data_IF_397097899534
#
_entry.id   IF_397097899534
#
_cell.length_a   1.000
_cell.length_b   1.000
_cell.length_c   1.000
_cell.angle_alpha   90.00
_cell.angle_beta   90.00
_cell.angle_gamma   90.00
#
_symmetry.space_group_name_H-M   'P 1'
#
loop_
_entity.id
_entity.type
_entity.pdbx_description
1 polymer ?
#
# COMPACT_ATOMS: atom_id res chain seq x y z
N UNK A 1 -19.30 25.34 -39.98
CA UNK A 1 -20.58 25.93 -38.85
C UNK A 1 -20.42 24.25 -37.28
N UNK A 2 -20.87 23.28 -38.16
CA UNK A 2 -21.63 21.97 -37.96
C UNK A 2 -20.52 21.42 -37.13
N UNK A 3 -19.01 21.20 -37.73
CA UNK A 3 -17.72 20.79 -37.13
C UNK A 3 -17.82 21.22 -35.60
N UNK A 4 -17.57 22.90 -35.84
CA UNK A 4 -16.96 23.39 -34.67
C UNK A 4 -18.32 23.23 -33.47
N UNK A 5 -19.63 22.96 -33.39
CA UNK A 5 -20.51 22.54 -32.62
C UNK A 5 -20.50 21.09 -32.22
N UNK A 6 -19.95 20.37 -32.73
CA UNK A 6 -19.62 19.30 -32.45
C UNK A 6 -18.40 19.05 -31.12
N UNK A 7 -17.23 19.68 -31.73
CA UNK A 7 -15.82 19.83 -30.69
C UNK A 7 -16.49 20.57 -29.50
N UNK A 8 -17.66 21.84 -29.59
CA UNK A 8 -17.51 22.28 -28.18
C UNK A 8 -18.51 21.54 -27.62
N UNK A 9 -19.47 20.89 -28.13
CA UNK A 9 -20.41 19.71 -27.09
C UNK A 9 -19.35 18.32 -26.83
N UNK A 10 -18.45 18.35 -27.29
CA UNK A 10 -17.62 17.11 -27.12
C UNK A 10 -16.79 17.78 -25.53
N UNK A 11 -16.22 18.70 -25.94
CA UNK A 11 -15.49 18.83 -24.75
C UNK A 11 -16.16 19.43 -23.33
N UNK A 12 -17.60 19.68 -23.69
CA UNK A 12 -18.41 20.05 -22.28
C UNK A 12 -18.57 18.64 -21.70
N UNK A 13 -19.06 17.70 -22.50
CA UNK A 13 -18.93 16.09 -21.87
C UNK A 13 -18.18 15.65 -21.04
N UNK A 14 -16.84 16.21 -22.38
CA UNK A 14 -15.61 15.72 -21.52
C UNK A 14 -15.29 16.42 -20.16
N UNK A 15 -15.50 17.67 -19.89
CA UNK A 15 -14.99 18.29 -18.81
C UNK A 15 -16.60 17.46 -17.16
N UNK A 16 -17.94 17.39 -17.53
CA UNK A 16 -18.62 16.88 -16.52
C UNK A 16 -18.70 15.43 -16.37
N UNK A 17 -18.15 14.80 -17.22
CA UNK A 17 -17.24 13.45 -16.92
C UNK A 17 -16.13 13.47 -16.11
N UNK A 18 -15.29 14.46 -16.34
CA UNK A 18 -14.13 14.46 -15.62
C UNK A 18 -14.17 14.95 -14.45
N UNK A 19 -15.51 16.22 -13.86
CA UNK A 19 -15.95 16.39 -12.80
C UNK A 19 -16.03 15.49 -11.64
N UNK A 20 -17.14 14.73 -12.39
CA UNK A 20 -18.07 13.35 -11.81
C UNK A 20 -16.40 12.23 -11.44
N UNK A 21 -15.86 11.96 -12.38
CA UNK A 21 -14.71 11.01 -11.90
C UNK A 21 -13.60 11.28 -10.89
N UNK A 22 -13.81 13.03 -10.61
CA UNK A 22 -13.03 13.45 -9.86
C UNK A 22 -14.08 13.61 -8.47
N UNK A 23 -14.99 13.38 -8.45
CA UNK A 23 -15.74 13.43 -6.63
C UNK A 23 -16.14 11.94 -6.27
N UNK A 24 -15.31 10.75 -7.55
CA UNK A 24 -15.55 9.55 -7.30
C UNK A 24 -14.30 8.85 -6.81
N UNK A 25 -13.24 9.60 -7.09
CA UNK A 25 -11.42 9.51 -6.94
C UNK A 25 -11.16 8.24 -7.89
N UNK A 26 -11.11 9.01 -8.83
CA UNK A 26 -11.23 8.19 -9.85
C UNK A 26 -10.37 9.14 -11.17
N UNK A 27 -9.35 8.49 -11.98
CA UNK A 27 -8.00 9.03 -12.84
C UNK A 27 -9.22 10.27 -13.76
N UNK A 28 -9.62 12.08 -13.58
CA UNK A 28 -9.68 12.62 -14.19
C UNK A 28 -9.53 13.10 -15.82
N UNK A 29 -8.29 12.92 -16.09
CA UNK A 29 -8.16 12.70 -17.64
C UNK A 29 -8.03 11.39 -18.57
N UNK A 30 -8.53 10.18 -17.65
CA UNK A 30 -9.13 8.78 -18.45
C UNK A 30 -10.51 9.23 -18.69
N UNK A 31 -11.24 9.74 -17.73
CA UNK A 31 -12.65 9.65 -17.57
C UNK A 31 -13.04 11.48 -18.66
N UNK A 32 -12.38 11.68 -18.74
CA UNK A 32 -12.64 13.41 -19.57
C UNK A 32 -12.45 12.68 -21.20
N UNK A 33 -11.59 11.56 -21.52
CA UNK A 33 -11.12 11.01 -23.05
C UNK A 33 -12.41 10.54 -23.34
N UNK A 34 -13.08 9.37 -22.13
CA UNK A 34 -14.21 8.58 -22.49
C UNK A 34 -15.53 9.61 -22.74
N UNK A 35 -15.45 11.03 -22.37
CA UNK A 35 -16.49 11.37 -22.13
C UNK A 35 -16.26 12.46 -23.79
N UNK A 36 -15.29 12.90 -24.32
CA UNK A 36 -15.08 13.42 -25.39
C UNK A 36 -14.91 12.46 -26.39
N UNK A 37 -14.68 11.85 -26.81
CA UNK A 37 -14.89 10.59 -27.89
C UNK A 37 -16.12 9.76 -27.81
N UNK A 38 -16.89 9.30 -26.31
CA UNK A 38 -18.51 8.33 -26.49
C UNK A 38 -19.59 9.70 -25.91
N UNK A 39 -19.17 10.44 -25.68
CA UNK A 39 -20.02 11.38 -25.36
C UNK A 39 -21.26 11.42 -24.15
N UNK A 40 -22.31 11.33 -24.86
CA UNK A 40 -23.19 11.20 -23.50
C UNK A 40 -23.22 9.34 -22.78
N UNK A 41 -22.44 8.30 -23.35
CA UNK A 41 -22.07 7.40 -23.03
C UNK A 41 -21.22 7.39 -22.01
N UNK A 42 -19.83 7.69 -22.02
CA UNK A 42 -19.18 8.50 -20.91
C UNK A 42 -19.42 8.87 -19.43
N UNK A 43 -20.31 9.28 -20.00
CA UNK A 43 -21.38 10.27 -18.74
C UNK A 43 -22.03 8.87 -17.83
N UNK A 44 -22.98 8.60 -18.93
CA UNK A 44 -23.73 7.56 -17.98
C UNK A 44 -23.19 6.55 -17.23
N UNK A 45 -21.83 5.81 -17.93
CA UNK A 45 -21.19 4.78 -17.10
C UNK A 45 -20.85 5.26 -16.09
N UNK A 46 -20.32 6.39 -15.69
CA UNK A 46 -19.81 6.77 -14.64
C UNK A 46 -20.48 7.17 -13.99
N UNK A 47 -21.92 7.70 -14.08
CA UNK A 47 -23.18 7.89 -13.09
C UNK A 47 -23.11 6.19 -12.65
N UNK A 48 -23.59 5.58 -13.00
CA UNK A 48 -23.65 4.11 -12.31
C UNK A 48 -22.84 3.54 -11.74
N UNK A 49 -21.10 4.01 -12.01
CA UNK A 49 -19.79 3.69 -11.36
C UNK A 49 -20.19 3.81 -9.74
N UNK A 50 -19.79 3.01 -9.13
CA UNK A 50 -19.78 3.09 -7.53
C UNK A 50 -18.55 3.86 -6.88
N UNK A 51 -18.43 4.92 -6.31
CA UNK A 51 -16.71 5.76 -6.19
C UNK A 51 -15.84 4.54 -5.72
N UNK A 52 -14.32 4.68 -6.17
CA UNK A 52 -13.53 4.21 -5.99
C UNK A 52 -12.61 4.59 -3.83
N UNK A 53 -12.83 3.41 -3.45
CA UNK A 53 -12.21 3.84 -2.25
C UNK A 53 -10.86 4.38 -2.09
N UNK A 54 -10.61 5.41 -1.26
CA UNK A 54 -9.85 6.02 -1.16
C UNK A 54 -8.11 5.22 -1.03
N UNK A 55 -7.25 5.31 -1.49
CA UNK A 55 -5.60 4.94 -1.14
C UNK A 55 -5.47 5.13 0.30
N UNK A 56 -6.55 5.94 1.22
CA UNK A 56 -6.58 6.13 2.56
C UNK A 56 -6.51 4.69 3.38
N UNK A 57 -6.96 3.81 2.96
CA UNK A 57 -7.12 2.42 3.82
C UNK A 57 -5.39 1.64 4.02
N UNK A 58 -4.82 2.18 2.72
CA UNK A 58 -3.42 1.36 2.81
C UNK A 58 -2.71 2.54 3.76
N UNK A 59 -2.69 3.68 3.69
CA UNK A 59 -2.50 4.29 4.82
C UNK A 59 -2.75 3.99 6.03
N UNK A 60 -4.01 3.73 6.49
CA UNK A 60 -4.26 3.88 7.66
C UNK A 60 -3.76 2.61 8.72
N UNK A 61 -3.82 1.56 7.40
CA UNK A 61 -2.96 0.41 7.88
C UNK A 61 -1.44 0.23 8.43
N UNK A 62 -0.84 0.87 7.63
CA UNK A 62 0.55 1.53 8.09
C UNK A 62 0.99 2.24 9.50
N UNK A 63 -0.14 3.06 9.37
CA UNK A 63 0.13 3.56 10.91
C UNK A 63 -0.59 2.74 11.65
N UNK A 64 -1.31 1.89 11.84
CA UNK A 64 -1.78 1.46 12.70
C UNK A 64 -0.77 0.42 13.19
N UNK A 65 0.05 -0.41 11.89
CA UNK A 65 1.56 -1.13 12.55
C UNK A 65 2.45 -0.22 13.09
N UNK A 66 2.23 1.04 13.06
CA UNK A 66 3.65 2.15 13.73
C UNK A 66 3.32 2.27 14.96
N UNK A 67 1.54 2.34 15.44
CA UNK A 67 0.89 2.48 16.43
C UNK A 67 1.92 1.25 17.49
N UNK A 68 1.30 0.33 17.18
CA UNK A 68 1.40 -1.10 17.62
C UNK A 68 3.10 -1.33 17.77
N UNK A 69 4.01 -1.10 16.86
CA UNK A 69 4.83 -1.35 17.03
C UNK A 69 5.96 -0.13 18.31
N UNK A 70 5.25 1.28 17.82
CA UNK A 70 5.41 1.80 19.59
C UNK A 70 5.27 2.07 20.59
N UNK A 71 3.87 1.37 20.64
CA UNK A 71 2.97 0.57 22.05
C UNK A 71 3.48 -0.55 22.56
N UNK A 72 4.65 -1.54 21.80
CA UNK A 72 4.98 -2.59 22.25
C UNK A 72 6.22 -2.55 23.10
N UNK A 73 6.03 -2.47 24.67
CA UNK A 73 7.02 -2.46 25.46
C UNK A 73 7.79 -3.57 26.02
N UNK A 74 7.83 -4.46 25.41
CA UNK A 74 8.53 -5.55 25.30
C UNK A 74 10.14 -5.89 24.80
N UNK A 75 10.70 -6.61 25.56
CA UNK A 75 12.09 -7.25 25.50
C UNK A 75 11.96 -8.22 23.75
N UNK A 76 12.56 -7.89 23.21
CA UNK A 76 12.86 -9.02 22.14
C UNK A 76 13.89 -9.10 21.93
N UNK A 77 14.13 -10.34 21.45
CA UNK A 77 15.53 -11.51 21.06
C UNK A 77 15.39 -11.70 19.85
N UNK A 78 16.48 -11.62 19.09
CA UNK A 78 16.13 -12.63 18.10
C UNK A 78 17.74 -14.07 18.01
N UNK A 79 17.72 -15.06 16.99
CA UNK A 79 19.08 -15.63 16.71
C UNK A 79 20.00 -15.19 15.61
N UNK A 80 20.75 -14.55 15.83
CA UNK A 80 21.83 -14.18 14.87
C UNK A 80 22.15 -15.49 13.85
N UNK A 81 23.06 -15.25 12.40
CA UNK A 81 23.18 -16.37 11.84
C UNK A 81 23.99 -17.60 12.20
N UNK A 82 24.91 -16.73 13.47
CA UNK A 82 25.62 -17.77 14.07
C UNK A 82 24.49 -18.60 15.32
N UNK A 83 23.58 -18.53 15.13
CA UNK A 83 22.51 -19.04 16.24
C UNK A 83 22.90 -18.37 17.89
N UNK A 84 23.46 -17.49 17.91
CA UNK A 84 23.78 -16.55 19.03
C UNK A 84 22.20 -15.50 19.36
N UNK A 85 21.58 -15.80 20.53
CA UNK A 85 20.48 -14.89 20.95
C UNK A 85 21.61 -13.25 21.15
N UNK A 86 20.53 -12.58 20.67
CA UNK A 86 21.02 -11.04 20.39
C UNK A 86 19.26 -10.74 21.20
N UNK A 87 20.02 -9.26 22.02
CA UNK A 87 19.14 -8.30 22.68
C UNK A 87 19.39 -8.63 24.11
N UNK A 88 17.82 -7.97 25.11
CA UNK A 88 17.37 -7.14 24.89
C UNK A 88 17.24 -6.34 23.73
N UNK A 89 16.15 -6.13 23.40
CA UNK A 89 15.64 -5.17 22.05
C UNK A 89 14.45 -4.40 22.52
N UNK A 90 13.70 -3.38 21.60
CA UNK A 90 12.78 -3.13 21.35
C UNK A 90 11.53 -3.70 20.15
N UNK A 91 11.04 -3.57 19.92
CA UNK A 91 10.17 -4.35 18.59
C UNK A 91 10.15 -3.14 17.50
N UNK A 92 10.30 -2.27 17.40
CA UNK A 92 11.26 -1.35 16.59
C UNK A 92 12.46 -1.59 15.81
N UNK A 93 13.45 -1.63 17.07
CA UNK A 93 14.94 -2.23 16.76
C UNK A 93 14.86 -3.22 16.12
N UNK A 94 14.10 -4.34 16.60
CA UNK A 94 14.10 -5.76 15.78
C UNK A 94 13.34 -5.60 14.31
N UNK A 95 12.86 -5.16 13.98
CA UNK A 95 12.22 -4.50 12.59
C UNK A 95 13.08 -4.03 12.08
N UNK A 96 14.21 -2.91 12.91
CA UNK A 96 15.32 -2.05 11.95
C UNK A 96 16.21 -3.10 11.51
N UNK A 97 16.30 -4.42 12.26
CA UNK A 97 17.36 -5.23 12.65
C UNK A 97 16.77 -6.56 11.02
N UNK A 98 15.50 -6.68 11.04
CA UNK A 98 14.83 -7.42 9.72
C UNK A 98 15.06 -6.64 8.54
N UNK A 99 15.16 -5.32 8.53
CA UNK A 99 15.47 -4.40 7.18
C UNK A 99 16.35 -4.56 6.51
N UNK A 100 17.42 -4.80 7.72
CA UNK A 100 18.78 -4.29 6.86
C UNK A 100 19.27 -5.82 6.76
N UNK A 101 18.25 -6.78 7.27
CA UNK A 101 19.02 -8.13 6.23
C UNK A 101 20.12 -9.12 7.49
N UNK A 102 20.01 -8.22 8.90
CA UNK A 102 20.62 -9.19 10.16
C UNK A 102 19.88 -10.24 10.70
N UNK A 103 18.00 -10.39 10.35
CA UNK A 103 17.15 -11.25 10.60
C UNK A 103 16.45 -11.90 9.31
N UNK A 104 16.06 -13.02 8.99
CA UNK A 104 15.65 -13.45 8.06
C UNK A 104 13.96 -13.97 8.14
N UNK A 105 12.68 -13.62 7.45
CA UNK A 105 11.57 -14.04 7.63
C UNK A 105 11.63 -15.63 8.96
N UNK A 106 12.03 -16.23 7.93
CA UNK A 106 12.77 -17.83 9.35
C UNK A 106 13.56 -17.58 10.36
N UNK A 107 14.02 -16.38 10.83
CA UNK A 107 14.59 -16.16 11.53
C UNK A 107 14.21 -16.66 12.92
N UNK A 108 14.70 -17.04 14.42
CA UNK A 108 14.02 -17.14 15.42
C UNK A 108 13.86 -15.95 16.33
N UNK A 109 12.62 -15.67 16.99
CA UNK A 109 12.09 -14.01 17.83
C UNK A 109 11.71 -14.94 18.78
N UNK A 110 11.93 -14.41 20.35
CA UNK A 110 11.14 -14.06 21.35
C UNK A 110 11.08 -13.41 22.19
N UNK A 111 9.89 -13.19 23.01
CA UNK A 111 10.01 -12.01 24.20
C UNK A 111 9.25 -13.37 24.96
N UNK A 112 8.82 -12.25 26.10
CA UNK A 112 8.40 -12.76 27.72
C UNK A 112 6.85 -13.02 27.32
N UNK A 113 5.79 -12.56 26.46
CA UNK A 113 4.80 -13.17 26.23
C UNK A 113 4.62 -14.46 25.18
N UNK A 114 5.41 -14.90 24.79
CA UNK A 114 5.78 -15.99 23.88
C UNK A 114 6.42 -17.39 24.52
N UNK A 115 4.98 -18.56 24.87
CA UNK A 115 5.80 -19.93 25.66
C UNK A 115 7.32 -20.48 25.20
N UNK A 116 7.78 -20.02 24.17
CA UNK A 116 8.53 -20.24 23.24
C UNK A 116 9.09 -19.79 21.80
N UNK A 117 10.47 -20.19 21.33
CA UNK A 117 11.25 -19.36 20.64
C UNK A 117 9.91 -19.36 19.09
N UNK A 118 9.75 -18.34 18.51
CA UNK A 118 9.14 -18.51 16.66
C UNK A 118 9.43 -17.94 15.82
N UNK A 119 9.00 -18.48 14.71
CA UNK A 119 9.61 -17.59 13.54
C UNK A 119 8.99 -16.54 13.43
N UNK A 120 9.92 -15.45 12.72
CA UNK A 120 9.59 -14.09 12.58
C UNK A 120 8.48 -13.65 11.67
N UNK A 121 8.05 -14.66 10.59
CA UNK A 121 7.13 -14.56 9.82
C UNK A 121 5.70 -15.04 10.55
N UNK A 122 6.15 -15.98 12.07
CA UNK A 122 4.61 -16.19 12.78
C UNK A 122 4.22 -15.09 13.40
N UNK A 123 5.31 -13.69 13.93
CA UNK A 123 4.62 -12.82 14.56
C UNK A 123 3.15 -12.21 13.26
N UNK A 124 2.39 -11.85 13.68
CA UNK A 124 1.37 -11.01 13.06
C UNK A 124 1.50 -9.64 12.53
N UNK A 125 2.49 -9.04 13.50
CA UNK A 125 2.53 -7.62 13.08
C UNK A 125 3.68 -7.62 11.80
N UNK A 126 4.44 -8.70 11.58
CA UNK A 126 5.23 -9.22 10.54
C UNK A 126 5.12 -9.63 9.24
N UNK A 127 3.94 -10.11 9.69
CA UNK A 127 2.97 -11.19 8.10
C UNK A 127 2.72 -10.52 7.42
N UNK A 128 1.84 -8.55 7.13
CA UNK A 128 2.03 -7.72 6.51
C UNK A 128 3.27 -6.91 5.85
N UNK A 129 4.31 -6.95 6.25
CA UNK A 129 5.11 -6.20 6.00
C UNK A 129 6.01 -7.34 5.12
N UNK A 130 6.30 -8.32 5.29
CA UNK A 130 7.06 -9.48 5.28
C UNK A 130 6.61 -9.48 3.02
N UNK A 131 5.48 -9.06 3.24
CA UNK A 131 5.01 -9.61 1.42
C UNK A 131 5.33 -7.84 0.77
N UNK A 132 5.22 -7.05 0.87
CA UNK A 132 5.41 -5.47 0.72
C UNK A 132 7.21 -5.75 0.22
N UNK A 133 8.32 -6.41 0.28
CA UNK A 133 9.54 -5.98 0.28
C UNK A 133 10.40 -6.91 -0.91
N UNK A 134 9.63 -8.26 -0.69
CA UNK A 134 10.53 -9.07 -2.21
C UNK A 134 9.54 -8.42 -3.55
N UNK A 135 9.47 -7.42 -3.42
CA UNK A 135 8.95 -6.97 -5.00
C UNK A 135 9.55 -5.42 -5.17
N UNK A 136 9.97 -5.42 -4.04
CA UNK A 136 11.00 -4.28 -4.33
C UNK A 136 11.93 -3.98 -4.92
N UNK A 137 12.97 -4.72 -4.76
CA UNK A 137 14.53 -4.74 -5.27
C UNK A 137 14.86 -5.48 -6.35
N UNK A 138 13.95 -5.95 -6.76
CA UNK A 138 14.49 -6.31 -8.50
C UNK A 138 13.80 -5.20 -9.77
N UNK A 139 14.41 -4.86 -10.49
CA UNK A 139 13.69 -3.84 -11.82
C UNK A 139 14.17 -2.85 -12.04
N UNK A 140 15.43 -2.19 -10.88
CA UNK A 140 16.52 -1.11 -11.99
C UNK A 140 18.06 -1.62 -10.88
N UNK A 141 18.68 -2.19 -11.84
CA UNK A 141 19.97 -1.90 -12.54
C UNK A 141 19.86 -3.12 -13.40
N UNK A 142 20.36 -2.85 -14.36
CA UNK A 142 20.96 -3.30 -15.63
C UNK A 142 21.39 -2.66 -17.02
N UNK A 143 21.60 -1.76 -17.28
CA UNK A 143 22.68 -1.51 -18.80
C UNK A 143 20.98 -0.89 -19.53
#
# INVERSE_FOLDING_TARGET
>A
MQTVLMFISATIFGFFSAKIAKSKNRESFFWFNIGFFFGIVGLLIILFLKAKKSKLLIDKKNILTLLEIAKDQNYWYYLDTNMKQIGPMSLKALFDKFKIGSISESGYVWNDTLEDWTYLKNIPIFKDYILPASLKDTGDHTT
#
